data_IF_172273377289
#
_entry.id   IF_172273377289
#
_cell.length_a   1.000
_cell.length_b   1.000
_cell.length_c   1.000
_cell.angle_alpha   90.00
_cell.angle_beta   90.00
_cell.angle_gamma   90.00
#
_symmetry.space_group_name_H-M   'P 1'
#
loop_
_entity.id
_entity.type
_entity.pdbx_description
1 polymer ?
#
# COMPACT_ATOMS: atom_id res chain seq x y z
N UNK A 1 15.71 -9.01 10.80
CA UNK A 1 15.00 -8.20 12.11
C UNK A 1 15.10 -6.62 11.83
N UNK A 2 14.53 -5.27 12.39
CA UNK A 2 13.88 -4.12 12.50
C UNK A 2 15.35 -3.29 12.91
N UNK A 3 16.00 -4.62 13.53
CA UNK A 3 17.47 -3.45 14.43
C UNK A 3 17.97 -2.30 13.70
N UNK A 4 18.39 -3.25 12.17
CA UNK A 4 19.73 -2.09 11.26
C UNK A 4 18.75 -1.08 10.99
N UNK A 5 17.72 -0.66 10.89
CA UNK A 5 16.64 0.20 10.64
C UNK A 5 16.23 0.53 11.41
N UNK A 6 16.21 0.54 12.82
CA UNK A 6 15.44 1.81 13.64
C UNK A 6 16.57 3.23 13.45
N UNK A 7 18.23 3.00 13.37
CA UNK A 7 19.13 4.28 13.81
C UNK A 7 18.64 5.14 11.93
N UNK A 8 18.75 4.71 11.27
CA UNK A 8 18.04 5.53 9.79
C UNK A 8 16.89 5.72 9.58
N UNK A 9 15.78 5.29 10.17
CA UNK A 9 14.37 5.28 9.37
C UNK A 9 13.81 6.51 10.94
N UNK A 10 12.52 6.79 10.46
CA UNK A 10 11.81 7.85 11.22
C UNK A 10 10.42 7.34 11.09
N UNK A 11 10.27 6.55 10.01
CA UNK A 11 8.88 6.03 9.83
C UNK A 11 8.74 4.33 9.88
N UNK A 12 7.99 3.89 10.95
CA UNK A 12 8.04 2.71 11.07
C UNK A 12 6.34 1.65 10.79
N UNK A 13 6.43 0.88 9.86
CA UNK A 13 5.46 0.46 9.62
C UNK A 13 5.22 -1.13 10.72
N UNK A 14 4.42 -1.05 11.07
CA UNK A 14 4.11 -2.43 12.61
C UNK A 14 3.09 -3.37 11.64
N UNK A 15 3.99 -4.02 10.44
CA UNK A 15 2.72 -4.74 10.08
C UNK A 15 2.53 -6.40 10.74
N UNK A 16 1.75 -6.62 10.77
CA UNK A 16 0.96 -7.94 11.94
C UNK A 16 0.15 -8.46 11.19
N UNK A 17 -0.05 -8.29 9.67
CA UNK A 17 -0.38 -8.88 9.28
C UNK A 17 -0.62 -10.79 9.52
N UNK A 18 0.50 -11.26 9.76
CA UNK A 18 0.81 -13.14 10.14
C UNK A 18 0.01 -13.23 11.25
N UNK A 19 0.11 -12.80 11.84
CA UNK A 19 -0.25 -12.41 13.44
C UNK A 19 -1.84 -12.50 13.57
N UNK A 20 -2.47 -11.85 12.60
CA UNK A 20 -4.48 -11.88 12.19
C UNK A 20 -5.02 -13.34 11.82
N UNK A 21 -5.53 -13.28 13.35
CA UNK A 21 -6.51 -14.49 12.92
C UNK A 21 -5.85 -15.95 14.27
N UNK A 22 -4.70 -15.21 14.62
CA UNK A 22 -4.40 -15.38 16.25
C UNK A 22 -5.17 -15.28 16.77
N UNK A 23 -5.69 -16.17 17.99
CA UNK A 23 -6.91 -16.16 19.31
C UNK A 23 -5.36 -15.68 20.11
N UNK A 24 -5.92 -14.15 21.03
CA UNK A 24 -5.66 -13.58 21.84
C UNK A 24 -6.01 -14.63 22.94
N UNK A 25 -5.40 -14.23 24.22
CA UNK A 25 -5.85 -15.29 25.34
C UNK A 25 -7.39 -14.90 25.94
N UNK A 26 -8.29 -15.78 26.36
CA UNK A 26 -9.65 -15.52 26.55
C UNK A 26 -10.13 -14.41 27.48
N UNK A 27 -9.44 -14.64 28.43
CA UNK A 27 -9.21 -13.75 29.82
C UNK A 27 -8.92 -12.06 29.17
N UNK A 28 -8.13 -12.11 27.97
CA UNK A 28 -7.77 -10.53 27.57
C UNK A 28 -8.98 -10.44 26.56
N UNK A 29 -9.82 -10.84 25.71
CA UNK A 29 -11.08 -11.09 24.90
C UNK A 29 -12.06 -10.70 26.20
N UNK A 30 -12.27 -11.41 26.72
CA UNK A 30 -13.43 -10.55 27.97
C UNK A 30 -12.85 -9.48 28.82
N UNK A 31 -11.34 -9.09 29.28
CA UNK A 31 -11.40 -7.76 29.23
C UNK A 31 -11.75 -7.05 28.51
N UNK A 32 -11.48 -7.10 26.90
CA UNK A 32 -11.65 -5.75 26.16
C UNK A 32 -13.17 -5.90 25.73
N UNK A 33 -14.07 -6.60 25.90
CA UNK A 33 -15.53 -6.63 26.04
C UNK A 33 -16.01 -6.00 27.04
N UNK A 34 -15.51 -6.33 28.12
CA UNK A 34 -15.94 -5.69 29.32
C UNK A 34 -15.42 -4.21 29.55
N UNK A 35 -14.28 -3.74 29.00
CA UNK A 35 -14.01 -2.35 28.74
C UNK A 35 -14.37 -1.37 27.98
N UNK A 36 -15.14 -2.04 27.04
CA UNK A 36 -15.74 -1.62 26.34
C UNK A 36 -17.42 -1.48 25.82
N UNK A 37 -18.19 -1.97 26.79
CA UNK A 37 -19.57 -2.00 27.19
C UNK A 37 -20.29 -0.89 25.46
N UNK A 38 -19.76 0.40 25.18
CA UNK A 38 -20.36 1.34 24.15
C UNK A 38 -19.77 0.99 23.17
N UNK A 39 -19.21 -0.26 22.34
CA UNK A 39 -18.88 -0.55 21.12
C UNK A 39 -20.67 -1.70 21.06
N UNK A 40 -21.26 -2.44 22.08
CA UNK A 40 -22.42 -3.20 22.28
C UNK A 40 -23.85 -2.37 21.42
N UNK A 41 -23.91 -2.27 20.67
CA UNK A 41 -25.64 -1.90 20.66
C UNK A 41 -25.49 -1.21 19.28
N UNK A 42 -26.32 -0.38 18.79
CA UNK A 42 -26.30 0.96 17.67
C UNK A 42 -25.54 1.88 17.63
N UNK A 43 -24.23 1.96 17.33
CA UNK A 43 -23.37 2.71 17.65
C UNK A 43 -23.21 3.93 16.54
N UNK A 44 -23.57 5.29 16.62
CA UNK A 44 -23.69 6.24 15.60
C UNK A 44 -22.77 6.43 14.87
N UNK A 45 -21.86 6.41 14.06
CA UNK A 45 -21.13 7.62 13.17
C UNK A 45 -21.32 8.19 12.24
N UNK A 46 -20.81 9.26 12.74
CA UNK A 46 -20.97 10.66 12.18
C UNK A 46 -20.31 10.90 10.38
N UNK A 47 -21.00 10.98 9.30
CA UNK A 47 -20.68 10.90 8.10
C UNK A 47 -21.03 9.31 7.45
N UNK A 48 -21.37 8.18 8.48
CA UNK A 48 -22.10 6.77 7.87
C UNK A 48 -23.79 6.88 8.15
N UNK A 49 -24.71 7.06 7.06
CA UNK A 49 -26.06 6.77 7.10
C UNK A 49 -26.77 6.42 8.36
N UNK A 50 -26.36 5.23 8.29
CA UNK A 50 -27.27 3.72 9.15
C UNK A 50 -25.92 3.54 10.27
N UNK A 51 -26.30 3.69 11.49
CA UNK A 51 -26.14 3.21 12.71
C UNK A 51 -24.98 1.91 12.22
N UNK A 52 -24.05 1.61 13.28
CA UNK A 52 -23.11 0.61 13.13
C UNK A 52 -23.85 -0.33 14.26
N UNK A 53 -24.91 -1.49 14.01
CA UNK A 53 -25.16 -2.66 14.49
C UNK A 53 -24.17 -4.00 15.39
N UNK A 54 -23.53 -3.43 16.27
CA UNK A 54 -22.57 -3.82 16.48
C UNK A 54 -22.86 -5.03 17.89
N UNK A 55 -23.01 -6.20 17.56
CA UNK A 55 -23.53 -7.14 19.24
C UNK A 55 -22.20 -7.65 19.89
N UNK A 56 -21.97 -8.46 20.73
CA UNK A 56 -21.71 -8.71 21.98
C UNK A 56 -20.53 -10.01 20.61
N UNK A 57 -20.89 -10.85 19.82
CA UNK A 57 -20.51 -11.67 19.62
C UNK A 57 -19.56 -10.99 18.32
N UNK A 58 -20.01 -9.96 17.76
CA UNK A 58 -19.18 -9.58 16.46
C UNK A 58 -17.89 -8.55 17.44
N UNK A 59 -17.87 -8.19 17.99
CA UNK A 59 -16.75 -7.77 19.11
C UNK A 59 -16.03 -9.16 19.45
N UNK A 60 -16.56 -9.91 19.97
CA UNK A 60 -15.84 -11.44 20.37
C UNK A 60 -15.09 -11.62 19.15
N UNK A 61 -15.42 -11.68 18.07
CA UNK A 61 -15.33 -12.55 16.52
C UNK A 61 -13.94 -11.46 16.11
N UNK A 62 -14.42 -10.25 16.35
CA UNK A 62 -13.71 -9.29 15.91
C UNK A 62 -12.03 -8.94 16.90
N UNK A 63 -12.11 -9.33 18.02
CA UNK A 63 -11.50 -9.23 19.20
C UNK A 63 -10.63 -10.93 19.12
N UNK A 64 -10.92 -11.97 18.59
CA UNK A 64 -10.21 -13.48 18.61
C UNK A 64 -9.65 -13.11 16.65
N UNK A 65 -9.95 -12.25 16.13
CA UNK A 65 -8.73 -12.20 14.69
C UNK A 65 -7.80 -11.17 15.19
N UNK A 66 -8.07 -9.60 15.76
CA UNK A 66 -7.03 -8.72 15.66
C UNK A 66 -6.22 -8.34 17.20
N UNK A 67 -7.05 -8.86 18.22
CA UNK A 67 -6.49 -8.36 19.50
C UNK A 67 -5.13 -8.66 19.92
N UNK A 68 -4.78 -10.23 19.27
CA UNK A 68 -3.44 -10.37 18.80
C UNK A 68 -2.31 -9.59 18.42
N UNK A 69 -2.56 -9.28 17.21
CA UNK A 69 -2.27 -8.51 16.17
C UNK A 69 -1.85 -7.14 17.16
N UNK A 70 -2.96 -6.28 17.95
CA UNK A 70 -2.55 -5.17 18.43
C UNK A 70 -1.76 -5.46 19.46
N UNK A 71 -1.72 -6.31 20.13
CA UNK A 71 -0.40 -6.81 21.25
C UNK A 71 1.05 -7.20 20.88
N UNK A 72 1.09 -7.69 19.28
CA UNK A 72 2.10 -7.62 18.77
C UNK A 72 2.46 -6.33 18.26
N UNK A 73 1.98 -5.86 17.41
CA UNK A 73 2.29 -4.09 17.52
C UNK A 73 2.78 -3.33 18.36
N UNK A 74 2.52 -3.72 19.77
CA UNK A 74 2.97 -3.10 20.71
C UNK A 74 4.04 -3.27 21.34
N UNK A 75 4.36 -4.68 21.17
CA UNK A 75 5.63 -5.19 21.08
C UNK A 75 7.10 -4.97 20.31
N UNK A 76 6.26 -4.54 18.99
CA UNK A 76 7.50 -4.35 17.97
C UNK A 76 7.66 -2.96 18.58
N UNK A 77 6.78 -2.23 18.77
CA UNK A 77 6.77 -0.07 19.24
C UNK A 77 7.25 -0.57 20.13
N UNK A 78 7.21 -1.02 21.26
CA UNK A 78 8.34 -1.03 22.64
C UNK A 78 9.65 -1.16 22.37
N UNK A 79 9.83 -2.40 22.04
CA UNK A 79 11.11 -2.64 20.66
C UNK A 79 11.95 -1.28 20.65
N UNK A 80 11.03 -0.73 19.25
CA UNK A 80 11.60 0.10 18.41
C UNK A 80 12.16 1.58 19.42
N UNK A 81 11.18 1.76 20.30
CA UNK A 81 11.13 2.76 21.29
C UNK A 81 12.33 2.65 22.20
N UNK A 82 12.59 1.78 22.75
CA UNK A 82 13.80 1.30 23.46
C UNK A 82 14.87 1.18 22.83
N UNK A 83 14.68 0.96 21.49
CA UNK A 83 16.28 1.27 20.84
C UNK A 83 16.47 2.38 20.09
N UNK A 84 15.55 3.29 19.83
CA UNK A 84 15.48 4.86 19.85
C UNK A 84 16.06 5.29 20.96
N UNK A 85 15.71 5.14 22.27
CA UNK A 85 15.76 6.06 23.50
C UNK A 85 14.84 6.70 23.72
N UNK A 86 13.60 6.70 22.90
CA UNK A 86 12.50 7.59 23.06
C UNK A 86 11.50 7.68 21.83
N UNK A 87 10.30 8.18 22.10
CA UNK A 87 8.81 8.49 21.09
C UNK A 87 9.00 9.79 20.07
N UNK A 88 10.03 10.64 20.55
CA UNK A 88 10.20 11.72 19.45
C UNK A 88 10.71 11.88 17.80
N UNK A 89 11.36 11.07 18.18
CA UNK A 89 12.08 10.71 16.64
C UNK A 89 11.61 9.95 15.53
N UNK A 90 10.21 9.43 15.42
CA UNK A 90 9.61 8.35 14.51
C UNK A 90 7.98 8.94 14.73
N UNK A 91 7.14 7.98 13.08
CA UNK A 91 6.34 7.89 13.36
C UNK A 91 5.79 6.46 13.18
N UNK A 92 4.34 6.31 13.59
CA UNK A 92 4.17 5.16 13.52
C UNK A 92 3.22 4.66 12.83
N UNK A 93 2.98 3.92 12.06
CA UNK A 93 1.83 3.39 11.30
C UNK A 93 1.56 1.77 11.52
N UNK A 94 0.49 1.19 11.74
CA UNK A 94 -0.04 -0.20 11.89
C UNK A 94 -1.14 -0.31 10.77
N UNK A 95 -0.61 -1.72 10.07
CA UNK A 95 -0.32 -2.04 9.00
C UNK A 95 -1.51 -3.70 9.16
N UNK A 96 -2.24 -3.75 8.30
CA UNK A 96 -3.56 -4.70 8.51
C UNK A 96 -3.97 -5.18 6.97
N UNK A 97 -3.22 -4.80 6.00
CA UNK A 97 -3.78 -4.44 4.41
C UNK A 97 -3.61 -6.06 3.92
N UNK A 98 -2.85 -6.62 4.51
CA UNK A 98 -2.40 -8.42 3.80
C UNK A 98 -3.71 -9.29 4.30
N UNK A 99 -4.54 -9.24 4.98
CA UNK A 99 -5.74 -9.98 5.22
C UNK A 99 -6.66 -10.89 4.58
N UNK A 100 -7.33 -11.64 4.46
CA UNK A 100 -8.37 -12.03 3.42
C UNK A 100 -9.57 -11.49 3.14
N UNK A 101 -9.42 -10.96 4.19
CA UNK A 101 -11.09 -10.00 4.01
C UNK A 101 -10.73 -8.40 4.09
N UNK A 102 -11.75 -7.24 3.92
CA UNK A 102 -11.72 -6.02 4.41
C UNK A 102 -11.78 -5.80 5.55
N UNK A 103 -12.12 -4.89 6.26
CA UNK A 103 -12.55 -4.66 7.58
C UNK A 103 -13.54 -3.60 7.29
N UNK A 104 -14.86 -4.54 7.09
CA UNK A 104 -15.95 -3.26 7.77
C UNK A 104 -16.27 -2.49 8.60
N UNK A 105 -16.62 -1.36 8.85
CA UNK A 105 -16.87 -0.07 9.54
C UNK A 105 -16.71 -0.37 10.84
N UNK A 106 -17.51 -1.57 11.21
CA UNK A 106 -17.87 -2.54 12.62
C UNK A 106 -16.71 -2.65 12.96
N UNK A 107 -15.87 -3.26 12.17
CA UNK A 107 -14.91 -4.33 12.95
C UNK A 107 -13.16 -2.97 12.94
N UNK A 108 -13.08 -2.53 11.52
CA UNK A 108 -12.63 -1.14 11.58
C UNK A 108 -12.72 -0.11 13.42
N UNK A 109 -14.09 -0.04 13.62
CA UNK A 109 -13.77 0.24 15.10
C UNK A 109 -13.19 0.22 16.03
N UNK A 110 -13.76 -1.21 16.38
CA UNK A 110 -13.17 -2.51 17.06
C UNK A 110 -11.45 -2.29 17.30
N UNK A 111 -11.41 -2.76 16.03
CA UNK A 111 -9.72 -2.46 15.55
C UNK A 111 -9.29 -1.39 16.17
N UNK A 112 -9.85 -0.39 16.10
CA UNK A 112 -9.34 1.28 16.40
C UNK A 112 -9.05 1.22 17.80
N UNK A 113 -10.67 1.05 19.03
CA UNK A 113 -10.52 0.86 20.24
C UNK A 113 -9.13 0.28 20.52
N UNK A 114 -8.91 -1.55 20.37
CA UNK A 114 -8.18 -2.72 20.70
C UNK A 114 -6.42 -1.81 20.38
N UNK A 115 -6.12 -0.64 19.64
CA UNK A 115 -4.84 -0.13 19.26
C UNK A 115 -4.54 0.60 20.08
N UNK A 116 -5.92 1.57 20.70
CA UNK A 116 -6.02 2.62 21.56
C UNK A 116 -5.40 2.02 22.88
N UNK A 117 -6.24 0.82 23.28
CA UNK A 117 -6.07 0.12 24.30
C UNK A 117 -4.37 -0.14 24.57
N UNK A 118 -3.70 -0.57 23.45
CA UNK A 118 -2.07 -0.53 23.80
C UNK A 118 -1.51 0.25 24.03
N UNK A 119 -2.12 1.74 23.38
CA UNK A 119 -1.21 3.06 23.65
C UNK A 119 -0.10 3.33 22.87
N UNK A 120 -0.59 2.61 21.56
CA UNK A 120 0.20 2.97 20.41
C UNK A 120 -0.08 4.86 19.69
N UNK A 121 0.71 5.63 19.64
CA UNK A 121 0.46 6.56 19.42
C UNK A 121 0.16 6.71 17.91
N UNK A 122 -0.09 5.62 16.72
CA UNK A 122 -0.31 5.93 15.34
C UNK A 122 -0.86 6.70 14.81
N UNK A 123 -0.02 7.34 13.37
CA UNK A 123 -0.24 8.69 12.70
C UNK A 123 -0.55 7.93 11.72
N UNK A 124 -0.97 6.85 10.96
CA UNK A 124 -1.18 6.56 9.99
C UNK A 124 -1.97 5.00 10.60
N UNK A 125 -2.94 4.62 9.74
CA UNK A 125 -3.50 3.06 9.87
C UNK A 125 -4.00 2.46 8.23
N UNK A 126 -3.22 1.68 7.53
CA UNK A 126 -3.69 0.62 6.74
C UNK A 126 -4.61 -0.58 6.87
N UNK A 127 -6.03 -0.40 6.24
CA UNK A 127 -6.75 -1.50 6.77
C UNK A 127 -6.56 -1.70 5.02
N UNK A 128 -7.57 -2.65 4.59
CA UNK A 128 -7.55 -3.44 3.25
C UNK A 128 -9.10 -3.09 2.93
N UNK A 129 -9.23 -3.01 1.36
CA UNK A 129 -9.95 -1.95 0.84
C UNK A 129 -10.71 -3.52 -0.21
N UNK A 130 -11.79 -3.31 -0.15
CA UNK A 130 -12.31 -4.17 -1.54
C UNK A 130 -11.66 -4.09 -3.07
N UNK A 131 -11.93 -4.93 -3.66
CA UNK A 131 -10.94 -4.91 -5.05
C UNK A 131 -9.72 -5.43 -4.64
N UNK A 132 -8.94 -5.47 -6.41
CA UNK A 132 -7.31 -5.94 -6.39
C UNK A 132 -6.62 -4.93 -6.31
N UNK A 133 -5.91 -4.43 -6.03
CA UNK A 133 -4.75 -3.45 -5.74
C UNK A 133 -2.99 -3.74 -6.22
N UNK A 134 -3.35 -4.67 -6.92
CA UNK A 134 -2.18 -5.26 -8.26
C UNK A 134 -1.01 -4.23 -8.34
N UNK A 135 0.21 -4.56 -8.38
CA UNK A 135 1.41 -3.88 -8.26
C UNK A 135 1.65 -3.46 -9.48
N UNK A 136 1.85 -1.86 -9.64
CA UNK A 136 2.22 -1.52 -11.03
C UNK A 136 1.06 -1.31 -11.93
N UNK A 137 -0.53 -1.27 -11.89
CA UNK A 137 -1.35 -0.88 -12.64
C UNK A 137 -2.49 -0.51 -11.64
N UNK A 138 -3.68 -0.20 -12.00
CA UNK A 138 -4.90 0.57 -11.86
C UNK A 138 -5.68 -0.48 -10.80
N UNK A 139 -6.65 -0.32 -10.24
CA UNK A 139 -7.36 -0.53 -9.27
C UNK A 139 -8.25 -1.35 -10.22
N UNK A 140 -8.64 -2.67 -9.71
CA UNK A 140 -9.65 -3.36 -10.40
C UNK A 140 -10.59 -4.30 -9.08
N UNK A 141 -12.07 -3.57 -9.60
CA UNK A 141 -13.11 -3.87 -8.52
C UNK A 141 -14.00 -2.58 -9.18
N UNK A 142 -15.01 -2.53 -7.97
CA UNK A 142 -16.41 -1.57 -8.20
C UNK A 142 -15.96 -0.13 -7.42
N UNK A 143 -15.14 1.15 -8.52
CA UNK A 143 -15.26 2.47 -8.20
C UNK A 143 -15.94 2.83 -6.74
N UNK A 144 -17.54 3.21 -6.98
CA UNK A 144 -18.09 3.40 -6.52
C UNK A 144 -18.03 2.48 -5.12
N UNK A 145 -17.76 1.26 -4.74
CA UNK A 145 -17.95 0.63 -3.55
C UNK A 145 -16.73 1.22 -2.74
N UNK A 146 -15.51 0.75 -3.42
CA UNK A 146 -13.86 1.59 -2.78
C UNK A 146 -14.52 3.02 -2.51
N UNK A 147 -14.94 3.91 -3.13
CA UNK A 147 -15.36 5.80 -2.35
C UNK A 147 -16.40 5.49 -1.21
N UNK A 148 -17.02 4.54 -1.54
CA UNK A 148 -17.70 4.60 -0.08
C UNK A 148 -16.99 3.84 1.36
N UNK A 149 -16.61 2.57 0.81
CA UNK A 149 -15.68 2.03 1.59
C UNK A 149 -14.40 3.19 2.84
N UNK A 150 -13.86 3.52 1.46
CA UNK A 150 -12.83 4.96 1.71
C UNK A 150 -13.49 6.10 3.16
N UNK A 151 -14.85 6.73 2.52
CA UNK A 151 -15.47 7.37 2.88
C UNK A 151 -16.04 6.98 4.49
N UNK A 152 -16.76 5.83 4.49
CA UNK A 152 -16.88 4.91 5.73
C UNK A 152 -15.52 4.51 7.03
N UNK A 153 -14.40 4.44 6.16
CA UNK A 153 -13.06 4.50 6.95
C UNK A 153 -13.36 5.61 7.60
N UNK A 154 -12.63 7.03 6.83
CA UNK A 154 -12.11 7.93 7.57
C UNK A 154 -13.32 8.52 8.57
N UNK A 155 -15.10 7.94 8.39
CA UNK A 155 -15.43 8.43 9.34
C UNK A 155 -15.13 7.61 10.73
N UNK A 156 -15.24 6.33 10.55
CA UNK A 156 -14.75 5.21 11.75
C UNK A 156 -13.11 6.62 12.29
N UNK A 157 -12.33 6.28 11.58
CA UNK A 157 -11.08 7.04 12.04
C UNK A 157 -11.40 8.50 13.07
N UNK A 158 -12.32 9.35 12.20
CA UNK A 158 -12.42 10.62 13.18
C UNK A 158 -13.65 10.60 14.68
N UNK A 159 -14.50 9.47 14.42
CA UNK A 159 -15.04 8.85 15.67
C UNK A 159 -14.45 8.20 16.42
N UNK A 160 -13.31 7.39 16.27
CA UNK A 160 -12.36 6.59 17.11
C UNK A 160 -11.36 7.61 17.68
N UNK A 161 -11.22 8.77 17.12
CA UNK A 161 -9.94 9.82 17.38
C UNK A 161 -10.37 9.98 18.68
N UNK A 162 -11.81 10.68 18.38
CA UNK A 162 -12.67 11.48 19.70
C UNK A 162 -13.26 10.76 20.84
N UNK A 163 -13.11 8.99 20.62
CA UNK A 163 -13.79 8.32 21.32
C UNK A 163 -12.68 7.51 22.39
N UNK A 164 -11.58 7.26 21.58
CA UNK A 164 -10.65 6.30 22.15
C UNK A 164 -8.99 7.19 22.30
N UNK A 165 -9.08 8.77 22.23
CA UNK A 165 -7.89 9.60 22.00
C UNK A 165 -6.88 9.15 21.34
N UNK A 166 -7.17 8.82 20.32
CA UNK A 166 -6.11 8.50 18.97
C UNK A 166 -6.04 9.58 18.93
N UNK A 167 -4.58 9.90 17.88
CA UNK A 167 -3.96 11.16 17.52
C UNK A 167 -5.35 12.20 16.42
N UNK A 168 -5.27 12.99 16.65
CA UNK A 168 -6.20 14.03 15.75
C UNK A 168 -5.41 14.06 14.31
N UNK A 169 -4.21 13.70 14.14
CA UNK A 169 -3.28 13.65 13.09
C UNK A 169 -3.36 12.18 12.34
N UNK A 170 -4.32 11.00 12.79
CA UNK A 170 -4.32 9.93 12.46
C UNK A 170 -4.72 10.07 11.13
N UNK A 171 -4.36 9.29 10.23
CA UNK A 171 -4.71 9.49 8.66
C UNK A 171 -4.66 8.09 8.21
N UNK A 172 -5.43 7.90 7.07
CA UNK A 172 -5.97 6.66 6.41
C UNK A 172 -4.66 6.24 5.72
N UNK A 173 -4.33 5.62 5.25
CA UNK A 173 -3.08 4.69 4.92
C UNK A 173 -3.52 3.86 3.33
N UNK A 174 -2.92 4.40 2.24
CA UNK A 174 -3.24 3.35 0.96
C UNK A 174 -1.95 2.56 0.47
N UNK A 175 -1.66 1.43 0.41
CA UNK A 175 -0.93 0.89 0.45
C UNK A 175 -1.18 0.27 -0.85
N UNK A 176 0.15 0.01 -1.26
CA UNK A 176 0.03 -0.25 -2.83
C UNK A 176 -0.69 0.76 -3.99
N UNK A 177 -0.80 2.30 -3.54
CA UNK A 177 -1.32 2.81 -4.02
C UNK A 177 -0.92 3.72 -5.26
N UNK A 178 0.15 3.16 -5.47
CA UNK A 178 0.97 3.82 -6.92
C UNK A 178 -0.09 3.51 -7.87
N UNK A 179 -0.14 4.16 -9.12
CA UNK A 179 -0.87 4.26 -9.95
C UNK A 179 -2.49 2.99 -10.42
N UNK A 180 -2.71 3.53 -9.07
CA UNK A 180 -4.46 3.62 -8.54
C UNK A 180 -5.22 4.64 -9.08
N UNK A 181 -4.90 5.27 -10.58
CA UNK A 181 -5.48 6.16 -10.95
C UNK A 181 -7.08 6.14 -11.19
N UNK A 182 -7.90 5.15 -10.97
CA UNK A 182 -9.23 5.37 -11.27
C UNK A 182 -9.95 5.86 -9.68
N UNK A 183 -9.02 5.33 -8.74
CA UNK A 183 -9.69 6.11 -7.25
C UNK A 183 -9.01 7.18 -6.61
N UNK A 184 -7.71 7.63 -7.32
CA UNK A 184 -7.73 9.06 -7.32
C UNK A 184 -8.33 10.08 -7.04
N UNK A 185 -9.87 9.98 -7.56
CA UNK A 185 -10.84 11.34 -7.85
C UNK A 185 -11.80 11.03 -6.56
N UNK A 186 -12.07 10.05 -6.43
CA UNK A 186 -13.09 9.35 -4.84
C UNK A 186 -12.15 9.90 -3.64
N UNK A 187 -10.73 9.61 -3.34
CA UNK A 187 -9.89 9.72 -2.68
C UNK A 187 -9.81 11.45 -2.66
N UNK A 188 -9.37 12.03 -3.23
CA UNK A 188 -9.56 13.80 -3.47
C UNK A 188 -10.94 14.41 -3.02
N UNK A 189 -11.90 13.68 -3.36
CA UNK A 189 -13.19 13.97 -2.72
C UNK A 189 -13.20 14.08 -1.56
N UNK A 190 -13.10 12.68 -0.96
CA UNK A 190 -13.50 12.49 0.10
C UNK A 190 -12.72 13.33 1.23
N UNK A 191 -11.25 13.75 1.19
CA UNK A 191 -10.12 14.10 1.86
C UNK A 191 -10.36 15.76 2.16
N UNK A 192 -10.90 16.62 1.02
CA UNK A 192 -11.28 17.70 0.56
C UNK A 192 -12.58 17.82 1.68
N UNK A 193 -13.90 16.79 1.46
CA UNK A 193 -14.73 17.07 2.34
C UNK A 193 -14.45 16.93 3.80
N UNK A 194 -14.10 16.19 4.20
CA UNK A 194 -13.52 16.01 5.54
C UNK A 194 -12.57 16.87 6.09
N UNK A 195 -11.55 17.26 5.36
CA UNK A 195 -10.18 17.70 6.09
C UNK A 195 -9.42 16.66 5.99
N UNK A 196 -9.65 15.28 6.52
CA UNK A 196 -8.68 14.22 6.90
C UNK A 196 -7.40 14.19 5.93
N UNK A 197 -6.65 13.79 6.83
CA UNK A 197 -5.02 13.66 6.07
C UNK A 197 -4.79 12.01 5.22
N UNK A 198 -4.22 12.09 4.09
CA UNK A 198 -4.06 10.75 3.75
C UNK A 198 -2.89 10.26 3.84
N UNK A 199 -2.58 9.19 3.40
CA UNK A 199 -0.68 8.79 3.45
C UNK A 199 -0.97 7.31 2.44
N UNK A 200 -0.20 7.76 1.33
CA UNK A 200 -0.18 6.94 0.23
C UNK A 200 1.19 6.29 -0.20
N UNK A 201 1.27 4.95 -0.34
CA UNK A 201 2.72 4.28 -0.05
C UNK A 201 2.85 4.35 -2.24
N UNK A 202 3.86 4.67 -2.45
CA UNK A 202 4.65 4.08 -3.77
C UNK A 202 5.99 3.49 -3.36
N UNK A 203 6.31 2.46 -4.40
CA UNK A 203 7.85 2.09 -4.53
C UNK A 203 8.35 1.58 -6.06
N UNK A 204 7.55 0.88 -6.27
CA UNK A 204 8.21 -0.31 -7.60
C UNK A 204 7.77 0.54 -8.36
N UNK A 205 6.58 1.95 -8.54
CA UNK A 205 6.56 2.67 -10.01
C UNK A 205 7.47 3.60 -9.91
N UNK A 206 8.14 3.93 -9.07
CA UNK A 206 9.70 4.82 -9.14
C UNK A 206 10.81 3.88 -9.97
N UNK A 207 10.74 2.75 -9.87
CA UNK A 207 11.56 1.78 -10.56
C UNK A 207 11.10 1.58 -12.03
N UNK A 208 9.51 1.54 -12.28
CA UNK A 208 9.23 1.66 -13.93
C UNK A 208 9.96 2.81 -14.29
N UNK A 209 9.47 3.33 -13.81
CA UNK A 209 9.91 5.00 -14.24
C UNK A 209 11.78 5.23 -14.81
N UNK A 210 12.33 4.55 -13.79
CA UNK A 210 13.46 4.62 -14.23
C UNK A 210 13.72 3.24 -15.44
N UNK A 211 13.03 2.55 -16.02
CA UNK A 211 13.12 1.21 -16.78
C UNK A 211 12.51 2.23 -17.91
N UNK A 212 11.82 3.20 -18.05
CA UNK A 212 10.90 4.26 -18.81
C UNK A 212 11.69 5.38 -19.48
N UNK A 213 12.84 5.31 -18.34
CA UNK A 213 13.59 6.48 -18.52
C UNK A 213 14.34 5.96 -18.98
N UNK A 214 15.54 4.74 -19.33
CA UNK A 214 16.42 4.07 -19.75
C UNK A 214 15.84 3.89 -21.31
N UNK A 215 14.66 3.78 -21.41
CA UNK A 215 13.92 3.43 -22.68
C UNK A 215 14.03 4.34 -24.08
N UNK A 216 13.61 5.34 -22.92
CA UNK A 216 13.47 6.67 -23.71
C UNK A 216 14.49 7.50 -23.94
N UNK A 217 15.82 7.14 -23.22
CA UNK A 217 17.08 7.73 -23.58
C UNK A 217 17.52 6.88 -25.10
N UNK A 218 17.08 6.08 -25.31
CA UNK A 218 17.68 5.26 -26.59
C UNK A 218 19.40 4.79 -26.81
N UNK A 219 19.69 4.16 -27.72
CA UNK A 219 20.77 3.45 -27.55
C UNK A 219 21.40 2.59 -26.21
N UNK A 220 22.47 2.26 -25.71
CA UNK A 220 22.84 1.36 -24.87
C UNK A 220 21.83 1.43 -23.62
N UNK A 221 21.02 2.49 -23.48
CA UNK A 221 20.23 2.31 -22.53
C UNK A 221 18.81 1.96 -22.63
N UNK A 222 18.59 1.73 -24.21
CA UNK A 222 17.26 0.88 -24.50
C UNK A 222 17.77 -0.71 -24.73
N UNK A 223 19.05 -0.58 -25.01
CA UNK A 223 19.35 -2.23 -25.06
C UNK A 223 19.40 -2.52 -23.64
N UNK A 224 19.67 -1.80 -22.65
CA UNK A 224 19.48 -2.14 -21.08
C UNK A 224 18.12 -2.47 -20.21
N UNK A 225 17.44 -1.80 -20.73
CA UNK A 225 16.17 -2.27 -20.33
C UNK A 225 15.75 -3.15 -21.26
N UNK A 226 15.78 -3.34 -22.31
CA UNK A 226 15.76 -5.01 -23.01
C UNK A 226 15.88 -6.35 -22.94
N UNK A 227 17.51 -6.02 -22.10
CA UNK A 227 18.02 -6.93 -21.29
C UNK A 227 17.41 -7.04 -20.29
N UNK A 228 16.96 -5.98 -19.09
CA UNK A 228 16.40 -6.62 -17.81
C UNK A 228 14.70 -7.36 -18.41
N UNK A 229 14.01 -6.57 -19.03
CA UNK A 229 12.76 -7.12 -19.89
C UNK A 229 13.13 -9.11 -19.67
N UNK A 230 14.24 -8.96 -21.10
CA UNK A 230 14.35 -10.75 -21.59
C UNK A 230 14.72 -11.50 -20.15
N UNK A 231 15.93 -10.89 -19.39
CA UNK A 231 16.25 -11.72 -18.11
C UNK A 231 14.98 -11.44 -17.01
N UNK A 232 14.09 -10.89 -16.84
CA UNK A 232 12.62 -10.84 -16.00
C UNK A 232 11.91 -11.67 -16.64
N UNK A 233 11.82 -11.95 -17.89
CA UNK A 233 11.04 -12.90 -18.58
C UNK A 233 11.33 -14.63 -18.64
N UNK A 234 13.02 -14.93 -18.68
CA UNK A 234 13.61 -15.87 -18.44
C UNK A 234 12.82 -16.63 -16.59
N UNK A 235 13.25 -15.31 -15.90
CA UNK A 235 12.99 -15.86 -14.35
C UNK A 235 11.96 -15.56 -13.97
N UNK A 236 10.95 -15.53 -15.24
CA UNK A 236 9.31 -15.06 -14.19
C UNK A 236 8.51 -15.53 -13.12
N UNK A 237 8.80 -17.05 -13.16
CA UNK A 237 8.42 -18.12 -12.44
C UNK A 237 8.75 -17.48 -10.75
N UNK A 238 9.90 -17.44 -10.55
CA UNK A 238 10.27 -16.89 -9.02
C UNK A 238 10.82 -15.40 -8.74
N UNK A 239 10.13 -14.65 -10.11
CA UNK A 239 10.14 -13.50 -9.74
C UNK A 239 8.98 -13.26 -9.41
N UNK A 240 7.41 -14.14 -9.86
CA UNK A 240 6.40 -13.87 -9.37
C UNK A 240 5.94 -13.87 -8.31
N UNK A 241 6.29 -15.60 -8.06
CA UNK A 241 5.59 -15.94 -6.76
C UNK A 241 5.98 -15.19 -5.84
N UNK A 242 6.41 -14.75 -5.18
CA UNK A 242 6.18 -14.16 -4.08
C UNK A 242 5.13 -12.56 -3.83
N UNK A 243 5.02 -12.36 -5.01
CA UNK A 243 3.63 -11.10 -5.46
C UNK A 243 2.69 -12.03 -5.92
N UNK A 244 2.42 -13.18 -5.92
CA UNK A 244 1.17 -13.87 -6.93
C UNK A 244 -0.32 -13.09 -5.99
N UNK A 245 -0.20 -12.81 -4.73
CA UNK A 245 -1.49 -12.28 -4.71
C UNK A 245 -2.12 -11.13 -5.21
N UNK A 246 -0.48 -10.32 -5.34
CA UNK A 246 -0.82 -8.94 -5.76
C UNK A 246 -0.36 -8.49 -7.18
N UNK A 247 -0.20 -9.75 -7.65
CA UNK A 247 0.04 -9.27 -9.64
C UNK A 247 -1.16 -10.55 -10.21
N UNK A 248 -1.30 -9.68 -11.69
CA UNK A 248 -2.39 -10.34 -12.36
C UNK A 248 -1.97 -10.69 -13.80
N UNK A 249 -0.74 -11.28 -14.41
CA UNK A 249 -0.34 -11.50 -15.31
C UNK A 249 -0.41 -12.46 -16.59
N UNK A 250 -0.91 -12.19 -17.29
CA UNK A 250 -1.27 -13.05 -18.36
C UNK A 250 -0.19 -13.25 -18.98
N UNK A 251 0.13 -14.67 -18.84
CA UNK A 251 1.63 -15.27 -19.44
C UNK A 251 1.45 -15.06 -21.21
N UNK A 252 0.46 -15.36 -21.71
CA UNK A 252 0.25 -15.18 -23.21
C UNK A 252 0.03 -13.81 -23.43
N UNK A 253 -0.07 -12.91 -22.75
CA UNK A 253 0.24 -11.74 -23.30
C UNK A 253 1.21 -10.90 -23.19
N UNK A 254 2.25 -11.86 -22.51
CA UNK A 254 4.06 -11.72 -22.37
C UNK A 254 4.50 -11.31 -23.81
N UNK A 255 5.11 -10.24 -24.82
CA UNK A 255 5.48 -10.45 -25.99
C UNK A 255 7.04 -11.55 -25.29
N UNK A 256 7.66 -12.22 -26.91
CA UNK A 256 8.69 -12.91 -26.19
C UNK A 256 10.14 -11.94 -26.57
N UNK A 257 11.07 -12.05 -25.84
CA UNK A 257 12.89 -11.54 -25.80
C UNK A 257 12.89 -10.95 -27.28
N UNK A 258 12.70 -11.79 -28.12
CA UNK A 258 13.23 -11.49 -29.46
C UNK A 258 12.16 -10.38 -30.20
N UNK A 259 11.16 -10.87 -29.87
CA UNK A 259 9.94 -9.55 -30.23
C UNK A 259 10.38 -8.47 -29.28
N UNK A 260 10.48 -8.29 -28.26
CA UNK A 260 10.88 -6.77 -27.26
C UNK A 260 12.33 -6.63 -27.71
N UNK A 261 13.35 -7.64 -27.77
CA UNK A 261 14.25 -6.70 -28.56
C UNK A 261 14.12 -5.88 -29.65
N UNK A 262 13.70 -6.53 -30.56
CA UNK A 262 13.54 -5.74 -31.53
C UNK A 262 12.59 -4.36 -31.67
N UNK A 263 12.06 -3.67 -30.56
CA UNK A 263 11.04 -2.89 -29.98
C UNK A 263 12.22 -1.74 -30.53
N UNK A 264 11.26 -0.80 -30.87
CA UNK A 264 12.02 0.92 -31.41
C UNK A 264 12.17 1.84 -29.29
N UNK A 265 12.52 2.73 -29.08
CA UNK A 265 11.79 3.08 -28.16
C UNK A 265 10.92 3.49 -27.80
N UNK A 266 10.41 4.12 -28.67
CA UNK A 266 8.71 4.66 -28.41
C UNK A 266 7.86 2.83 -28.47
N UNK A 267 8.14 2.25 -29.00
CA UNK A 267 7.15 0.67 -28.70
C UNK A 267 7.41 0.42 -27.16
N UNK A 268 9.02 0.61 -26.63
CA UNK A 268 9.15 0.20 -25.60
C UNK A 268 8.39 0.78 -24.39
N UNK A 269 8.49 2.27 -24.79
CA UNK A 269 7.87 3.70 -23.75
C UNK A 269 6.22 3.26 -23.89
N UNK A 270 5.71 3.22 -24.74
CA UNK A 270 4.17 2.98 -25.13
C UNK A 270 3.75 1.42 -24.26
N UNK A 271 4.53 0.45 -24.40
CA UNK A 271 3.94 -0.85 -23.62
C UNK A 271 4.34 -0.84 -22.25
N UNK A 272 5.20 0.02 -21.55
CA UNK A 272 5.53 0.60 -20.26
C UNK A 272 5.03 1.29 -19.60
N UNK A 273 4.94 2.10 -20.33
CA UNK A 273 3.93 3.41 -19.67
C UNK A 273 2.74 3.34 -19.18
N UNK A 274 2.51 3.39 -18.14
CA UNK A 274 0.97 3.44 -17.33
C UNK A 274 -0.13 4.42 -18.13
N UNK A 275 -0.52 4.07 -19.45
CA UNK A 275 -1.52 4.93 -19.71
C UNK A 275 -2.67 3.59 -20.68
N UNK A 276 -3.55 3.74 -19.78
CA UNK A 276 -4.77 2.80 -20.72
C UNK A 276 -5.64 3.38 -21.60
N UNK A 277 -5.30 4.12 -22.47
CA UNK A 277 -5.90 5.04 -23.50
C UNK A 277 -5.15 4.65 -24.46
N UNK A 278 -3.15 4.21 -24.34
CA UNK A 278 -3.03 4.00 -25.30
C UNK A 278 -2.69 2.64 -25.59
N UNK A 279 -3.11 2.26 -26.47
CA UNK A 279 -3.14 0.91 -27.66
C UNK A 279 -2.01 -0.09 -27.34
N UNK A 280 -0.67 0.47 -26.82
CA UNK A 280 0.36 -0.33 -27.30
C UNK A 280 0.48 -0.65 -25.64
N UNK A 281 -0.01 0.38 -24.76
CA UNK A 281 0.17 -0.26 -23.26
C UNK A 281 0.03 -1.75 -23.17
N UNK A 282 0.76 -2.20 -22.33
CA UNK A 282 0.65 -3.94 -21.99
C UNK A 282 0.86 -3.86 -20.44
N UNK A 283 -0.26 -4.49 -19.84
CA UNK A 283 -0.38 -4.45 -18.44
C UNK A 283 0.47 -5.53 -17.91
N UNK A 284 0.81 -6.40 -18.49
CA UNK A 284 1.48 -7.74 -18.60
C UNK A 284 2.84 -7.31 -17.88
N UNK A 285 3.50 -6.69 -19.13
CA UNK A 285 4.66 -6.54 -19.47
C UNK A 285 5.22 -5.24 -17.83
N UNK A 286 4.22 -4.73 -17.80
CA UNK A 286 4.72 -3.51 -16.66
C UNK A 286 4.47 -4.21 -15.31
N UNK A 287 3.48 -5.46 -14.95
CA UNK A 287 3.48 -5.94 -13.84
C UNK A 287 4.58 -6.93 -13.81
N UNK A 288 4.92 -7.96 -14.79
CA UNK A 288 6.36 -8.56 -15.11
C UNK A 288 7.93 -7.81 -14.48
N UNK A 289 7.90 -6.50 -15.10
CA UNK A 289 8.76 -5.46 -14.85
C UNK A 289 8.58 -4.85 -13.46
N UNK A 290 8.23 -4.64 -13.38
CA UNK A 290 7.60 -4.21 -11.42
C UNK A 290 8.27 -5.20 -10.34
N UNK A 291 7.89 -6.16 -10.89
CA UNK A 291 8.58 -7.32 -9.61
C UNK A 291 9.74 -7.57 -10.08
N UNK A 292 10.49 -7.83 -11.51
CA UNK A 292 11.42 -7.72 -12.35
C UNK A 292 12.86 -6.85 -11.12
N UNK A 293 12.78 -5.69 -10.34
CA UNK A 293 13.56 -5.37 -9.88
C UNK A 293 14.90 -5.99 -9.56
N UNK A 294 14.87 -7.16 -8.83
CA UNK A 294 15.95 -7.76 -8.76
C UNK A 294 17.28 -8.44 -9.82
N UNK A 295 16.56 -8.20 -10.96
CA UNK A 295 17.43 -8.03 -12.48
C UNK A 295 18.11 -7.06 -12.37
N UNK A 296 17.72 -5.58 -12.62
CA UNK A 296 18.66 -4.93 -11.80
C UNK A 296 19.73 -4.39 -11.22
N UNK A 297 18.88 -5.02 -9.96
CA UNK A 297 19.96 -4.83 -8.76
C UNK A 297 21.29 -5.44 -8.91
N UNK A 298 20.79 -6.73 -9.79
CA UNK A 298 22.10 -8.00 -9.95
C UNK A 298 22.79 -7.47 -10.90
N UNK A 299 22.48 -6.20 -11.86
CA UNK A 299 23.70 -5.79 -12.60
C UNK A 299 24.61 -4.52 -11.93
N UNK A 300 24.42 -4.22 -10.73
CA UNK A 300 25.23 -3.92 -9.91
C UNK A 300 25.61 -2.35 -10.68
N UNK A 301 26.64 -1.92 -10.60
CA UNK A 301 27.46 -0.60 -10.98
C UNK A 301 27.11 -0.41 -12.38
N UNK A 302 26.69 -1.14 -13.65
CA UNK A 302 26.17 -1.31 -14.75
C UNK A 302 24.87 -0.21 -15.27
N UNK A 303 23.74 -0.94 -14.21
CA UNK A 303 22.63 -0.19 -13.53
C UNK A 303 22.64 1.19 -13.23
N UNK A 304 23.58 1.54 -12.42
CA UNK A 304 23.88 2.55 -11.61
C UNK A 304 24.71 3.97 -12.46
N UNK A 305 25.28 3.21 -13.33
CA UNK A 305 26.40 3.99 -14.27
C UNK A 305 25.14 4.49 -15.01
N UNK A 306 24.73 3.53 -15.96
CA UNK A 306 23.51 3.79 -16.98
C UNK A 306 22.36 5.06 -16.14
N UNK A 307 22.24 4.74 -14.92
CA UNK A 307 20.87 5.97 -14.40
C UNK A 307 22.01 7.13 -14.28
N UNK A 308 22.95 7.39 -14.45
CA UNK A 308 24.15 8.38 -13.59
C UNK A 308 24.08 9.08 -15.29
N UNK A 309 24.66 8.17 -15.93
CA UNK A 309 24.66 8.97 -17.39
C UNK A 309 23.17 9.26 -18.14
N UNK A 310 22.36 8.95 -17.65
CA UNK A 310 20.80 8.93 -18.32
C UNK A 310 19.70 10.41 -17.04
N UNK A 311 20.74 10.55 -16.43
CA UNK A 311 19.72 11.45 -14.76
C UNK A 311 18.65 12.53 -15.62
N UNK A 312 19.38 13.19 -16.66
CA UNK A 312 18.22 14.23 -17.11
C UNK A 312 16.94 13.62 -17.65
N UNK A 313 17.06 12.41 -17.79
CA UNK A 313 15.77 12.02 -19.10
C UNK A 313 15.27 11.01 -17.75
N UNK A 314 15.66 10.13 -16.94
CA UNK A 314 14.79 9.59 -15.84
C UNK A 314 14.53 10.07 -15.05
N UNK A 315 15.08 11.56 -14.33
CA UNK A 315 14.35 11.89 -13.47
C UNK A 315 13.22 12.95 -13.64
N UNK A 316 13.47 13.07 -14.78
CA UNK A 316 11.89 13.54 -15.43
C UNK A 316 10.95 12.84 -15.91
N UNK A 317 10.97 11.28 -16.21
CA UNK A 317 9.94 10.42 -15.75
C UNK A 317 9.73 10.50 -14.25
N UNK A 318 10.52 9.73 -13.47
CA UNK A 318 10.52 9.86 -12.12
C UNK A 318 9.65 10.86 -11.52
N UNK A 319 10.05 12.37 -11.76
CA UNK A 319 9.46 13.63 -11.26
C UNK A 319 8.19 13.20 -12.16
N UNK A 320 7.60 13.16 -13.25
CA UNK A 320 6.62 13.20 -13.90
C UNK A 320 5.53 12.33 -13.47
N UNK A 321 5.73 10.92 -12.60
CA UNK A 321 4.90 10.40 -12.33
C UNK A 321 4.73 10.60 -11.15
N UNK A 322 5.42 10.67 -10.15
CA UNK A 322 5.35 11.24 -8.55
C UNK A 322 4.72 12.65 -8.69
N UNK A 323 4.98 13.25 -9.13
CA UNK A 323 4.07 14.58 -9.42
C UNK A 323 2.84 15.01 -10.22
N UNK A 324 3.11 14.77 -11.53
CA UNK A 324 1.64 14.97 -12.05
C UNK A 324 1.01 13.77 -12.44
N UNK A 325 1.43 12.49 -12.12
CA UNK A 325 0.63 11.44 -12.33
C UNK A 325 -0.40 11.24 -10.79
N UNK A 326 0.61 11.27 -10.21
CA UNK A 326 0.35 11.04 -8.51
C UNK A 326 -0.29 11.98 -7.58
N UNK A 327 0.24 12.70 -7.17
CA UNK A 327 0.37 13.99 -5.96
C UNK A 327 -0.92 14.92 -6.43
N UNK A 328 -1.07 15.68 -7.43
CA UNK A 328 -1.82 16.80 -8.23
C UNK A 328 -3.47 16.03 -8.65
N UNK A 329 -3.68 14.79 -9.23
CA UNK A 329 -4.36 14.25 -8.86
C UNK A 329 -5.01 14.02 -7.53
N UNK A 330 -4.12 13.57 -6.38
CA UNK A 330 -4.71 13.43 -5.07
C UNK A 330 -4.70 14.95 -4.36
N UNK A 331 -4.23 16.21 -4.47
CA UNK A 331 -3.93 17.10 -3.72
C UNK A 331 -4.31 18.30 -4.81
N UNK A 332 -4.35 18.76 -5.83
CA UNK A 332 -4.45 19.82 -6.69
C UNK A 332 -5.75 20.16 -7.39
#
# INVERSE_FOLDING_TARGET
>A
TVDRFVAPCNFFTLDVADDIGEAAAPEDIEAFINKHPELIGSVSVEGIDAPLEISRELVERTANQFLKATQKAKAIYDHIVTAKGGTDDFVTEVSMDETDNPQVPAEMLIILAAIADQAIPIQTIAPKFTGRFNKGVDYVGDVAQFEQEFNDDLAVLAHAVKAYGLPETLKLSVHSGSDKFSIYEPIKKAIARTGAGLHIKTAGTNWLEEVIGLATAGGDALDLAKEIYAKALEKKEALCEPYATVIDIDHSQLPSAEEVNGWTSEQYVSALTHDQSNPGYNANVRQLLHVGFKIAAQMGDRYLNALKANEAVISKCVTGNLLDRHMKPLFA
#
